data_IF_745620401262
#
_entry.id   IF_745620401262
#
_cell.length_a   1.000
_cell.length_b   1.000
_cell.length_c   1.000
_cell.angle_alpha   90.00
_cell.angle_beta   90.00
_cell.angle_gamma   90.00
#
_symmetry.space_group_name_H-M   'P 1'
#
loop_
_entity.id
_entity.type
_entity.pdbx_description
1 polymer ?
#
# COMPACT_ATOMS: atom_id res chain seq x y z
N UNK A 1 -20.30 20.72 2.98
CA UNK A 1 -19.07 19.50 3.40
C UNK A 1 -19.00 18.69 2.26
N UNK A 2 -17.84 18.18 1.73
CA UNK A 2 -17.95 17.35 1.31
C UNK A 2 -18.16 15.63 1.63
N UNK A 3 -18.94 15.09 1.00
CA UNK A 3 -19.35 13.92 1.60
C UNK A 3 -18.58 12.66 0.81
N UNK A 4 -17.45 13.24 0.10
CA UNK A 4 -16.29 12.20 -0.57
C UNK A 4 -14.69 11.57 0.39
N UNK A 5 -15.23 10.75 0.74
CA UNK A 5 -14.06 9.77 1.67
C UNK A 5 -13.13 10.17 0.32
N UNK A 6 -11.65 10.73 0.28
CA UNK A 6 -10.74 10.75 -0.34
C UNK A 6 -10.07 9.31 -0.79
N UNK A 7 -9.77 9.17 -1.63
CA UNK A 7 -9.09 7.97 -2.28
C UNK A 7 -7.79 7.64 -1.60
N UNK A 8 -6.60 6.43 -1.16
CA UNK A 8 -6.15 6.25 -0.35
C UNK A 8 -6.39 6.37 0.69
N UNK A 9 -6.10 5.16 1.81
CA UNK A 9 -5.97 5.41 3.31
C UNK A 9 -4.85 3.88 3.32
N UNK A 10 -4.00 4.47 3.56
CA UNK A 10 -3.18 3.32 4.05
C UNK A 10 -3.49 2.71 5.79
N UNK A 11 -3.66 1.78 5.62
CA UNK A 11 -4.31 1.11 6.80
C UNK A 11 -3.17 0.86 7.95
N UNK A 12 -3.12 1.01 9.36
CA UNK A 12 -2.33 0.70 10.04
C UNK A 12 -2.65 -0.19 11.40
N UNK A 13 -2.82 -1.23 11.48
CA UNK A 13 -2.73 -1.77 12.88
C UNK A 13 -2.08 -1.35 14.23
N UNK A 14 -1.73 -0.48 14.89
CA UNK A 14 -0.91 -0.78 15.95
C UNK A 14 -0.91 -1.80 17.14
N UNK A 15 -2.24 -2.23 16.53
CA UNK A 15 -2.98 -3.00 17.81
C UNK A 15 -2.45 -4.76 17.64
N UNK A 16 -1.44 -5.11 18.36
CA UNK A 16 -1.39 -7.04 17.93
C UNK A 16 -2.46 -7.48 18.28
N UNK A 17 -3.62 -7.34 18.59
CA UNK A 17 -4.65 -8.20 19.14
C UNK A 17 -5.35 -8.92 18.09
N UNK A 18 -5.29 -8.30 16.84
CA UNK A 18 -5.96 -8.29 15.58
C UNK A 18 -4.72 -9.13 14.59
N UNK A 19 -4.31 -9.55 14.67
CA UNK A 19 -3.32 -10.35 13.62
C UNK A 19 -3.99 -10.72 12.53
N UNK A 20 -3.82 -9.50 11.50
CA UNK A 20 -4.44 -9.82 10.04
C UNK A 20 -3.20 -10.17 8.84
N UNK A 21 -1.56 -10.19 9.40
CA UNK A 21 -0.90 -11.18 8.30
C UNK A 21 -0.50 -12.21 8.87
N UNK A 22 -0.45 -13.40 7.73
CA UNK A 22 0.23 -14.45 7.40
C UNK A 22 1.33 -15.23 6.54
N UNK A 23 1.96 -15.87 7.16
CA UNK A 23 2.74 -16.64 6.22
C UNK A 23 2.12 -17.32 4.81
N UNK A 24 2.82 -17.40 4.01
CA UNK A 24 2.52 -18.20 3.09
C UNK A 24 1.66 -19.66 3.20
N UNK A 25 2.03 -20.50 4.57
CA UNK A 25 1.13 -21.73 4.75
C UNK A 25 0.02 -21.30 6.10
N UNK A 26 -0.30 -19.75 6.12
CA UNK A 26 -1.45 -19.56 6.99
C UNK A 26 -1.40 -19.32 8.17
N UNK A 27 0.18 -19.58 8.61
CA UNK A 27 0.56 -18.91 9.75
C UNK A 27 0.25 -17.58 10.35
N UNK A 28 -0.23 -16.92 11.29
CA UNK A 28 0.08 -15.94 11.78
C UNK A 28 1.14 -15.27 12.20
N UNK A 29 1.54 -14.02 11.53
CA UNK A 29 2.96 -13.31 11.96
C UNK A 29 2.71 -12.13 12.19
N UNK A 30 3.71 -11.49 13.10
CA UNK A 30 3.91 -10.09 13.70
C UNK A 30 4.64 -9.05 12.94
N UNK A 31 3.94 -9.04 11.69
CA UNK A 31 4.19 -7.77 10.46
C UNK A 31 3.12 -7.02 10.58
N UNK A 32 3.33 -5.68 10.18
CA UNK A 32 2.30 -4.37 9.77
C UNK A 32 1.52 -4.33 8.57
N UNK A 33 0.63 -4.50 8.68
CA UNK A 33 -0.08 -3.97 7.07
C UNK A 33 -0.16 -2.36 6.11
N UNK A 34 -0.27 -2.79 5.30
CA UNK A 34 0.32 -1.68 4.69
C UNK A 34 -1.19 -1.28 3.51
N UNK A 35 -1.86 -0.78 3.54
CA UNK A 35 -2.96 -0.61 2.02
C UNK A 35 -2.46 -0.17 1.33
N UNK A 36 -3.04 -1.20 0.35
CA UNK A 36 -1.87 -0.60 -1.33
C UNK A 36 -2.85 0.17 -2.73
N UNK A 37 -4.09 -0.51 -2.09
CA UNK A 37 -5.43 -0.33 -3.58
C UNK A 37 -6.84 -0.83 -2.71
N UNK A 38 -7.84 -0.04 -3.09
CA UNK A 38 -9.13 -0.45 -2.80
C UNK A 38 -10.22 -1.01 -3.76
N UNK A 39 -10.38 -1.99 -4.02
CA UNK A 39 -11.62 -2.54 -5.02
C UNK A 39 -12.24 -1.26 -5.52
N UNK A 40 -12.57 -0.47 -6.28
CA UNK A 40 -14.12 0.31 -6.79
C UNK A 40 -14.31 -0.67 -7.35
N UNK A 41 -14.20 -1.49 -8.13
CA UNK A 41 -14.83 -2.59 -9.21
C UNK A 41 -15.19 -3.88 -8.16
N UNK A 42 -16.33 -3.33 -7.29
CA UNK A 42 -17.05 -4.40 -6.29
C UNK A 42 -17.57 -5.03 -6.51
N UNK A 43 -17.76 -6.41 -6.02
CA UNK A 43 -18.83 -7.52 -6.14
C UNK A 43 -19.74 -7.25 -5.98
N UNK A 44 -20.43 -6.80 -6.95
CA UNK A 44 -22.13 -6.80 -6.82
C UNK A 44 -22.89 -7.80 -6.40
N UNK A 45 -23.59 -8.35 -5.27
CA UNK A 45 -24.56 -9.31 -5.27
C UNK A 45 -25.77 -9.21 -6.04
N UNK A 46 -26.38 -10.53 -6.33
CA UNK A 46 -27.82 -10.60 -6.91
C UNK A 46 -29.12 -9.50 -6.05
N UNK A 47 -28.86 -9.35 -5.15
CA UNK A 47 -29.78 -7.92 -4.56
C UNK A 47 -29.05 -6.60 -4.46
N UNK A 48 -28.07 -6.64 -5.26
CA UNK A 48 -27.45 -5.15 -5.87
C UNK A 48 -26.56 -4.15 -4.63
N UNK A 49 -25.82 -5.39 -3.77
CA UNK A 49 -24.99 -4.96 -2.81
C UNK A 49 -23.44 -4.86 -3.39
N UNK A 50 -23.04 -3.69 -2.95
CA UNK A 50 -22.17 -3.39 -3.69
C UNK A 50 -20.17 -3.99 -1.95
N UNK A 51 -20.13 -5.25 -2.66
CA UNK A 51 -18.99 -5.24 -1.55
C UNK A 51 -17.85 -5.14 -1.81
N UNK A 52 -17.46 -4.17 -0.82
CA UNK A 52 -15.42 -3.27 -1.27
C UNK A 52 -15.31 -4.56 -0.40
N UNK A 53 -13.54 -4.14 -1.03
CA UNK A 53 -12.82 -5.12 -1.26
C UNK A 53 -11.28 -4.30 -0.81
N UNK A 54 -10.36 -4.58 0.35
CA UNK A 54 -9.08 -3.47 0.60
C UNK A 54 -8.10 -4.64 0.09
N UNK A 55 -7.15 -4.21 -0.72
CA UNK A 55 -5.75 -4.86 -0.92
C UNK A 55 -4.78 -4.59 -0.04
N UNK A 56 -3.88 -5.24 0.68
CA UNK A 56 -2.70 -4.56 1.32
C UNK A 56 -1.65 -5.83 1.08
N UNK A 57 -0.37 -4.66 2.14
CA UNK A 57 0.88 -5.85 2.22
C UNK A 57 1.42 -5.76 3.17
N UNK A 58 2.67 -6.30 3.47
CA UNK A 58 2.90 -6.55 5.16
C UNK A 58 4.32 -5.62 4.99
N UNK A 59 5.10 -4.66 6.22
CA UNK A 59 5.69 -4.36 6.44
C UNK A 59 6.25 -5.03 7.78
N UNK A 60 7.99 -5.64 8.08
CA UNK A 60 8.45 -5.76 9.23
C UNK A 60 9.83 -4.73 9.05
N UNK A 61 10.34 -4.59 10.59
CA UNK A 61 11.66 -3.68 10.94
C UNK A 61 12.80 -4.58 9.95
N UNK A 62 13.21 -3.51 9.73
CA UNK A 62 14.57 -3.69 8.75
C UNK A 62 16.01 -4.16 9.82
N UNK A 63 15.48 -3.55 11.20
CA UNK A 63 16.74 -3.98 11.98
C UNK A 63 15.58 -5.40 12.91
N UNK A 64 17.03 -5.42 13.68
CA UNK A 64 16.72 -6.92 14.73
C UNK A 64 16.66 -5.83 15.75
N UNK A 65 16.49 -7.09 17.17
CA UNK A 65 16.26 -6.47 18.67
C UNK A 65 18.08 -5.83 19.28
N UNK A 66 18.96 -5.96 18.31
CA UNK A 66 20.28 -5.54 18.76
C UNK A 66 20.69 -4.43 17.87
N UNK A 67 19.87 -4.20 16.49
CA UNK A 67 19.94 -2.88 16.13
C UNK A 67 20.59 -3.27 14.35
N UNK A 68 20.55 -4.71 14.71
CA UNK A 68 21.54 -5.06 13.12
C UNK A 68 20.93 -5.14 12.22
N UNK A 69 20.77 -5.08 10.79
CA UNK A 69 20.28 -5.04 9.57
C UNK A 69 19.91 -6.41 9.22
N UNK A 70 18.73 -6.57 9.05
CA UNK A 70 18.38 -7.70 8.76
C UNK A 70 18.26 -8.06 7.57
N UNK A 71 19.01 -9.40 6.69
CA UNK A 71 18.71 -9.93 5.40
C UNK A 71 17.28 -9.47 4.51
N UNK A 72 17.26 -9.08 4.21
CA UNK A 72 15.89 -8.87 3.29
C UNK A 72 15.67 -10.67 2.85
N UNK A 73 14.80 -10.59 2.85
CA UNK A 73 13.78 -11.71 1.72
C UNK A 73 13.40 -11.14 0.71
N UNK A 74 13.21 -12.61 -0.26
CA UNK A 74 13.17 -12.38 -2.04
C UNK A 74 11.42 -11.82 -2.17
N UNK A 75 11.82 -10.20 -3.10
CA UNK A 75 10.58 -10.10 -2.88
C UNK A 75 10.69 -8.34 -2.17
N UNK A 76 11.28 -8.22 -1.13
CA UNK A 76 11.19 -6.96 0.17
C UNK A 76 11.58 -5.68 -0.84
N UNK A 77 11.48 -5.02 -0.44
CA UNK A 77 11.74 -3.78 -0.62
C UNK A 77 12.42 -2.80 0.32
N UNK A 78 13.58 -2.19 0.37
CA UNK A 78 13.93 -1.24 1.27
C UNK A 78 13.67 -0.14 1.35
N UNK A 79 12.82 0.43 2.65
CA UNK A 79 12.07 2.04 2.94
C UNK A 79 12.79 2.50 3.85
N UNK A 80 14.01 3.20 4.00
CA UNK A 80 14.38 4.31 4.84
C UNK A 80 13.34 4.71 5.50
N UNK A 81 13.57 5.15 6.71
CA UNK A 81 12.53 5.76 7.86
C UNK A 81 12.44 7.16 7.68
N UNK A 82 11.00 7.67 7.44
CA UNK A 82 10.29 8.93 7.28
C UNK A 82 10.53 9.83 8.59
N UNK A 83 10.64 11.23 8.51
CA UNK A 83 10.99 12.08 9.20
C UNK A 83 9.34 12.39 10.02
N UNK A 84 8.24 12.23 9.08
CA UNK A 84 6.96 12.33 9.24
C UNK A 84 6.44 11.05 8.84
N UNK A 85 5.28 10.64 9.57
CA UNK A 85 4.47 9.33 9.28
C UNK A 85 5.00 8.38 9.87
N UNK A 86 4.44 7.01 9.32
CA UNK A 86 4.25 5.49 10.23
C UNK A 86 5.38 4.60 9.75
N UNK A 87 6.62 5.41 8.76
CA UNK A 87 7.75 4.33 8.43
C UNK A 87 8.55 5.04 9.24
N UNK A 88 8.57 4.90 10.96
CA UNK A 88 9.45 5.58 11.77
C UNK A 88 10.37 5.17 11.95
N UNK A 89 10.98 4.15 11.60
CA UNK A 89 12.19 2.89 11.22
C UNK A 89 12.41 2.37 10.12
N UNK A 90 13.25 2.10 10.15
CA UNK A 90 13.63 1.85 8.08
C UNK A 90 13.19 0.34 8.15
N UNK A 91 12.71 -0.47 7.58
CA UNK A 91 11.60 -1.36 7.02
C UNK A 91 11.62 -2.12 5.53
N UNK A 92 11.62 -3.50 5.47
CA UNK A 92 11.19 -3.87 4.78
C UNK A 92 9.58 -4.32 4.29
N UNK A 93 9.48 -3.85 3.27
CA UNK A 93 7.73 -3.85 2.48
C UNK A 93 8.17 -5.51 1.48
N UNK A 94 7.15 -5.99 1.96
CA UNK A 94 6.98 -7.28 1.34
C UNK A 94 5.81 -7.23 0.11
N UNK A 95 7.03 -7.03 -1.22
CA UNK A 95 5.53 -6.60 -2.52
C UNK A 95 5.54 -7.61 -3.36
N UNK A 96 5.57 -8.79 -2.37
CA UNK A 96 5.24 -10.42 -3.29
C UNK A 96 4.22 -11.29 -2.91
N UNK A 97 3.25 -10.64 -1.41
CA UNK A 97 2.72 -11.36 -0.82
C UNK A 97 1.80 -9.99 -0.67
N UNK A 98 0.40 -10.01 -1.21
CA UNK A 98 -0.56 -9.50 -0.74
C UNK A 98 -2.17 -9.91 -0.15
N UNK A 99 -2.41 -9.19 0.34
CA UNK A 99 -3.92 -9.72 1.32
C UNK A 99 -5.07 -8.78 0.62
N UNK A 100 -5.72 -9.41 1.08
CA UNK A 100 -7.43 -9.01 0.55
C UNK A 100 -8.34 -9.40 1.93
N UNK A 101 -8.70 -8.25 2.24
CA UNK A 101 -10.07 -8.12 3.08
C UNK A 101 -11.40 -7.57 2.63
N UNK A 102 -12.45 -8.07 3.17
CA UNK A 102 -13.76 -7.32 2.83
C UNK A 102 -13.70 -5.85 3.83
N UNK A 103 -14.32 -4.84 3.47
CA UNK A 103 -14.44 -3.56 4.00
C UNK A 103 -14.95 -4.21 5.11
N UNK A 104 -16.32 -4.85 5.28
CA UNK A 104 -17.28 -5.19 6.56
C UNK A 104 -16.19 -5.93 7.54
N UNK A 105 -15.33 -6.81 7.39
CA UNK A 105 -14.57 -7.44 8.33
C UNK A 105 -13.07 -6.38 8.48
N UNK A 106 -13.17 -5.47 7.74
CA UNK A 106 -11.63 -4.57 8.17
C UNK A 106 -12.85 -3.09 9.23
N UNK A 107 -13.79 -2.91 9.29
CA UNK A 107 -14.38 -2.07 9.75
C UNK A 107 -14.39 -2.66 11.48
N UNK A 108 -14.93 -4.08 11.80
CA UNK A 108 -15.06 -4.84 12.91
C UNK A 108 -13.37 -4.74 13.40
N UNK A 109 -12.60 -4.14 13.06
CA UNK A 109 -10.86 -3.44 13.52
C UNK A 109 -10.97 -1.99 13.77
N UNK A 110 -11.24 -1.65 12.35
CA UNK A 110 -11.20 -0.15 12.89
C UNK A 110 -12.13 0.89 13.41
N UNK A 111 -13.15 0.49 13.47
CA UNK A 111 -14.59 0.91 14.73
C UNK A 111 -13.90 1.06 16.13
N UNK A 112 -12.90 0.76 16.46
CA UNK A 112 -12.33 0.40 18.01
C UNK A 112 -11.57 1.62 17.90
N UNK A 113 -11.86 2.22 19.24
CA UNK A 113 -11.12 3.32 20.12
C UNK A 113 -9.79 2.81 19.72
N UNK A 114 -8.83 2.22 19.68
CA UNK A 114 -7.57 1.73 19.56
C UNK A 114 -7.03 1.50 18.69
N UNK A 115 -7.36 1.59 17.15
CA UNK A 115 -7.02 1.35 15.82
C UNK A 115 -6.89 3.21 15.08
N UNK A 116 -5.89 3.03 14.81
CA UNK A 116 -5.11 4.22 13.78
C UNK A 116 -5.32 4.23 12.24
N UNK A 117 -6.58 5.00 11.80
CA UNK A 117 -6.27 5.23 10.39
C UNK A 117 -5.32 6.45 10.00
N UNK A 118 -3.91 6.36 9.54
CA UNK A 118 -2.83 7.20 8.86
C UNK A 118 -3.16 6.95 7.62
N UNK A 119 -3.29 8.71 7.06
CA UNK A 119 -3.69 9.21 5.90
C UNK A 119 -2.07 8.83 5.02
N UNK A 120 -2.33 9.14 3.90
CA UNK A 120 -1.40 8.61 2.70
C UNK A 120 -0.03 9.81 3.00
N UNK A 121 0.06 10.77 3.33
CA UNK A 121 0.71 12.08 4.34
C UNK A 121 1.95 11.97 4.85
N UNK A 122 1.86 10.02 5.67
CA UNK A 122 2.79 9.51 6.28
C UNK A 122 3.52 8.68 5.46
N UNK A 123 3.65 8.68 3.85
CA UNK A 123 4.81 8.43 3.37
C UNK A 123 5.03 8.99 2.36
N UNK A 124 6.30 9.08 2.05
CA UNK A 124 6.85 10.12 0.90
C UNK A 124 6.41 9.71 -0.31
N UNK A 125 6.68 10.76 -1.07
CA UNK A 125 6.52 10.12 -2.67
C UNK A 125 7.48 9.54 -3.25
N UNK A 126 8.46 9.25 -3.16
CA UNK A 126 9.09 8.18 -3.59
C UNK A 126 9.02 6.84 -2.75
N UNK A 127 8.82 6.70 -1.49
CA UNK A 127 7.93 5.95 -1.08
C UNK A 127 7.14 5.36 -1.86
N UNK A 128 6.08 5.54 -2.54
CA UNK A 128 4.89 5.46 -2.39
C UNK A 128 5.24 5.28 -4.59
N UNK A 129 6.11 5.84 -4.89
CA UNK A 129 6.48 5.52 -6.40
C UNK A 129 7.14 3.82 -6.41
N UNK A 130 8.16 3.70 -5.13
CA UNK A 130 8.68 2.47 -5.19
C UNK A 130 7.99 1.06 -4.78
N UNK A 131 6.62 1.37 -3.68
CA UNK A 131 5.86 0.40 -3.19
C UNK A 131 5.24 0.37 -4.75
N UNK A 132 4.30 0.87 -5.45
CA UNK A 132 3.33 0.68 -6.38
C UNK A 132 4.48 0.55 -7.87
N UNK A 133 5.60 0.71 -7.78
CA UNK A 133 6.50 -0.01 -8.85
C UNK A 133 6.54 -0.91 -8.79
N UNK A 134 6.93 -1.22 -7.38
CA UNK A 134 7.31 -2.82 -7.11
C UNK A 134 6.50 -3.79 -7.29
N UNK A 135 5.32 -3.74 -7.06
CA UNK A 135 4.02 -4.23 -6.28
C UNK A 135 3.39 -4.55 -8.25
N UNK A 136 3.65 -3.66 -9.02
CA UNK A 136 3.01 -3.79 -10.66
C UNK A 136 3.94 -4.77 -11.35
N UNK A 137 5.31 -4.49 -11.34
CA UNK A 137 6.08 -4.93 -11.80
C UNK A 137 6.51 -6.42 -11.69
N UNK A 138 5.34 -6.99 -9.78
CA UNK A 138 5.46 -8.48 -9.51
C UNK A 138 4.11 -8.53 -10.23
N UNK A 139 2.72 -8.21 -9.91
CA UNK A 139 1.78 -8.50 -10.96
C UNK A 139 1.60 -8.46 -12.83
N UNK A 140 3.08 -8.23 -13.08
CA UNK A 140 2.93 -8.08 -14.57
C UNK A 140 3.40 -9.49 -15.16
N UNK A 141 4.53 -10.20 -14.33
CA UNK A 141 5.04 -11.05 -14.43
C UNK A 141 4.31 -12.58 -15.14
N UNK A 142 4.46 -12.78 -15.92
CA UNK A 142 3.58 -14.62 -16.16
C UNK A 142 4.66 -16.00 -15.73
N UNK A 143 3.98 -16.51 -15.23
CA UNK A 143 3.23 -15.98 -13.92
C UNK A 143 3.18 -15.10 -13.03
N UNK A 144 1.56 -14.47 -12.33
CA UNK A 144 2.06 -13.24 -11.56
C UNK A 144 3.30 -13.86 -10.09
N UNK A 145 4.46 -12.78 -10.07
CA UNK A 145 4.90 -13.26 -9.30
C UNK A 145 4.73 -12.70 -7.58
N UNK A 146 3.69 -12.96 -6.91
CA UNK A 146 3.39 -12.34 -6.14
C UNK A 146 2.33 -13.85 -5.10
N UNK A 147 2.06 -13.90 -4.08
CA UNK A 147 0.89 -14.61 -3.17
C UNK A 147 -0.35 -13.65 -2.63
N UNK A 148 -1.43 -14.26 -3.01
CA UNK A 148 -2.61 -13.48 -2.86
C UNK A 148 -3.04 -14.51 -1.48
N UNK A 149 -3.66 -13.98 -0.38
CA UNK A 149 -4.15 -14.51 0.50
C UNK A 149 -5.49 -13.46 1.11
N UNK A 150 -6.34 -13.93 1.00
CA UNK A 150 -7.68 -13.61 1.41
C UNK A 150 -7.48 -13.89 3.22
N UNK A 151 -8.06 -12.59 3.53
CA UNK A 151 -8.30 -12.49 5.38
C UNK A 151 -9.58 -12.34 5.64
N UNK A 152 -10.30 -13.36 6.61
CA UNK A 152 -12.00 -13.31 6.92
C UNK A 152 -11.70 -13.37 8.50
N UNK A 153 -12.80 -12.61 9.13
CA UNK A 153 -13.07 -13.09 10.57
C UNK A 153 -13.87 -14.63 10.44
N UNK A 154 -13.09 -15.06 11.54
CA UNK A 154 -13.59 -16.38 11.99
C UNK A 154 -15.05 -16.35 13.00
N UNK A 155 -16.17 -15.95 12.81
CA UNK A 155 -17.12 -15.75 14.04
C UNK A 155 -17.20 -16.63 15.10
N UNK A 156 -16.26 -18.12 15.07
CA UNK A 156 -16.72 -18.72 16.21
C UNK A 156 -15.29 -18.31 16.77
N UNK A 157 -14.44 -18.11 16.56
CA UNK A 157 -13.02 -17.87 17.46
C UNK A 157 -12.89 -16.46 17.29
N UNK A 158 -13.33 -15.78 16.89
CA UNK A 158 -13.46 -14.00 17.20
C UNK A 158 -11.88 -13.84 16.22
N UNK A 159 -11.35 -14.60 16.02
CA UNK A 159 -10.24 -14.23 15.22
C UNK A 159 -10.33 -14.19 13.73
N UNK A 160 -8.67 -13.31 12.85
CA UNK A 160 -8.70 -13.28 11.66
C UNK A 160 -8.19 -14.76 11.18
N UNK A 161 -8.32 -15.03 10.01
CA UNK A 161 -7.72 -16.45 9.74
C UNK A 161 -7.39 -15.94 7.79
N UNK A 162 -6.27 -16.23 7.91
CA UNK A 162 -5.55 -15.89 5.91
C UNK A 162 -5.87 -17.12 5.54
N UNK A 163 -6.71 -16.97 4.47
CA UNK A 163 -6.62 -18.36 3.29
C UNK A 163 -5.56 -17.84 1.93
N UNK A 164 -4.46 -18.60 1.75
CA UNK A 164 -4.05 -18.96 0.53
C UNK A 164 -5.01 -19.17 -0.52
N UNK A 165 -4.82 -18.35 -1.50
CA UNK A 165 -5.57 -18.01 -2.81
C UNK A 165 -4.82 -18.42 -3.77
N UNK A 166 -3.76 -17.98 -3.83
CA UNK A 166 -2.73 -18.15 -5.10
C UNK A 166 -1.05 -18.41 -4.36
N UNK A 167 0.05 -18.64 -5.16
CA UNK A 167 1.06 -18.40 -4.43
C UNK A 167 2.19 -18.72 -6.15
N UNK A 168 3.01 -17.82 -6.44
CA UNK A 168 3.77 -18.23 -7.02
C UNK A 168 5.00 -19.47 -6.58
N UNK A 169 5.23 -20.51 -7.00
CA UNK A 169 5.97 -21.70 -6.54
C UNK A 169 7.33 -21.33 -5.97
N UNK A 170 7.92 -20.28 -6.47
CA UNK A 170 9.53 -19.57 -6.03
C UNK A 170 9.27 -19.41 -4.59
N UNK A 171 8.00 -18.74 -3.76
CA UNK A 171 7.63 -18.07 -2.72
C UNK A 171 7.26 -19.75 -1.45
N UNK A 172 6.63 -20.63 -2.33
CA UNK A 172 6.12 -22.10 -1.13
C UNK A 172 7.44 -22.96 -0.83
N UNK A 173 8.10 -22.74 -1.74
CA UNK A 173 9.35 -23.30 -1.50
C UNK A 173 10.60 -22.81 -0.49
N UNK A 174 10.35 -21.60 -0.65
CA UNK A 174 11.40 -20.70 0.37
C UNK A 174 10.83 -20.62 1.42
N UNK A 175 9.64 -20.55 2.03
CA UNK A 175 9.12 -20.99 3.01
C UNK A 175 8.54 -22.22 3.57
N UNK A 176 8.55 -23.39 3.05
CA UNK A 176 8.69 -24.56 2.82
C UNK A 176 9.23 -25.21 4.80
N UNK A 177 10.59 -24.96 4.49
CA UNK A 177 11.29 -25.21 5.88
C UNK A 177 10.60 -24.91 6.93
N UNK A 178 10.54 -23.66 6.98
CA UNK A 178 9.44 -22.80 7.81
C UNK A 178 8.78 -22.69 8.48
N UNK A 179 7.56 -23.29 7.62
CA UNK A 179 6.13 -23.87 8.09
C UNK A 179 6.30 -25.09 9.13
N UNK A 180 5.56 -24.91 9.87
CA UNK A 180 5.19 -25.82 11.27
C UNK A 180 3.92 -26.70 10.78
N UNK A 181 3.38 -26.28 10.13
CA UNK A 181 1.90 -27.15 9.30
C UNK A 181 2.45 -28.26 9.19
N UNK A 182 1.49 -29.21 9.51
CA UNK A 182 1.53 -30.58 9.27
C UNK A 182 1.95 -31.16 7.79
N UNK A 183 0.38 -30.94 7.27
CA UNK A 183 0.01 -31.08 6.14
C UNK A 183 0.60 -30.41 4.97
N UNK A 184 2.22 -29.96 5.51
CA UNK A 184 2.97 -28.31 4.52
C UNK A 184 2.83 -29.16 3.32
N UNK A 185 3.02 -30.46 2.77
CA UNK A 185 3.80 -31.11 1.62
C UNK A 185 2.16 -31.05 1.00
N UNK A 186 0.97 -31.25 1.24
CA UNK A 186 -0.14 -32.10 0.27
C UNK A 186 -0.97 -30.20 0.47
N UNK A 187 -0.74 -29.14 1.14
CA UNK A 187 -1.14 -28.13 1.40
C UNK A 187 -0.27 -27.53 0.34
N UNK A 188 1.14 -27.42 -0.31
CA UNK A 188 1.74 -26.98 -1.44
C UNK A 188 1.38 -27.17 -2.58
N UNK A 189 1.18 -28.70 -2.56
CA UNK A 189 0.90 -29.46 -3.77
C UNK A 189 -0.83 -28.79 -4.39
N UNK A 190 -1.78 -28.61 -3.21
CA UNK A 190 -2.92 -28.32 -3.63
C UNK A 190 -2.79 -26.97 -3.84
N UNK A 191 -1.89 -26.10 -3.48
CA UNK A 191 -1.72 -24.16 -4.17
C UNK A 191 -1.48 -24.54 -5.54
N UNK A 192 -0.09 -25.17 -6.13
CA UNK A 192 0.12 -25.05 -7.08
C UNK A 192 -0.81 -25.92 -8.38
N UNK A 193 -1.26 -26.96 -8.23
CA UNK A 193 -2.43 -27.80 -8.52
C UNK A 193 -3.23 -27.12 -8.87
N UNK A 194 -4.26 -27.12 -7.98
CA UNK A 194 -5.38 -26.70 -7.79
C UNK A 194 -5.40 -25.02 -7.80
N UNK A 195 -5.56 -24.43 -6.76
CA UNK A 195 -6.16 -22.88 -6.17
C UNK A 195 -5.49 -22.64 -7.00
N UNK A 196 -4.19 -22.31 -7.49
CA UNK A 196 -3.51 -21.50 -8.86
C UNK A 196 -4.13 -21.67 -10.54
N UNK A 197 -5.16 -22.49 -10.65
CA UNK A 197 -5.87 -22.70 -11.73
C UNK A 197 -7.13 -21.71 -11.70
N UNK A 198 -7.46 -21.47 -10.40
CA UNK A 198 -8.79 -21.10 -10.67
C UNK A 198 -9.20 -19.36 -11.11
N UNK A 199 -10.15 -19.88 -11.86
CA UNK A 199 -9.98 -18.71 -12.74
C UNK A 199 -10.33 -17.47 -12.02
N UNK A 200 -10.88 -17.33 -10.94
CA UNK A 200 -11.87 -16.93 -10.63
C UNK A 200 -10.52 -15.80 -9.63
N UNK A 201 -9.92 -16.40 -9.10
CA UNK A 201 -8.72 -16.23 -8.74
C UNK A 201 -7.25 -15.52 -9.86
N UNK A 202 -7.16 -15.48 -10.74
CA UNK A 202 -6.66 -15.20 -11.89
C UNK A 202 -7.27 -14.22 -12.27
N UNK A 203 -8.69 -14.00 -12.55
CA UNK A 203 -9.37 -12.66 -12.70
C UNK A 203 -9.25 -11.77 -11.73
N UNK A 204 -9.25 -12.08 -10.43
CA UNK A 204 -8.86 -11.45 -9.01
C UNK A 204 -7.21 -10.58 -8.94
N UNK A 205 -6.30 -11.36 -9.77
CA UNK A 205 -5.08 -11.02 -9.87
C UNK A 205 -5.10 -10.04 -11.49
N UNK A 206 -5.37 -9.86 -11.97
CA UNK A 206 -5.65 -9.32 -13.47
C UNK A 206 -6.61 -8.07 -13.12
N UNK A 207 -7.31 -7.95 -12.28
CA UNK A 207 -8.20 -6.42 -11.91
C UNK A 207 -7.42 -6.02 -10.62
N UNK A 208 -6.47 -6.56 -9.76
CA UNK A 208 -5.94 -6.02 -8.79
C UNK A 208 -4.81 -5.35 -9.41
N UNK A 209 -3.88 -6.08 -10.70
CA UNK A 209 -3.31 -5.16 -11.20
C UNK A 209 -3.74 -4.30 -12.17
N UNK A 210 -4.76 -4.33 -12.74
CA UNK A 210 -5.66 -2.92 -13.04
C UNK A 210 -5.56 -1.56 -12.61
N UNK A 211 -6.25 -1.98 -11.38
CA UNK A 211 -6.64 -1.24 -10.25
C UNK A 211 -5.11 -0.46 -9.60
N UNK A 212 -4.80 -1.12 -9.37
CA UNK A 212 -3.05 -0.59 -9.07
C UNK A 212 -2.49 0.25 -9.91
N UNK A 213 -2.58 -0.09 -11.02
CA UNK A 213 -2.02 0.58 -12.17
C UNK A 213 -2.78 2.08 -12.63
N UNK A 214 -4.30 1.95 -12.53
CA UNK A 214 -5.19 2.94 -12.68
C UNK A 214 -4.67 4.06 -11.25
N UNK A 215 -5.23 3.21 -10.12
CA UNK A 215 -4.73 4.22 -8.94
C UNK A 215 -3.40 4.94 -8.56
N UNK A 216 -2.02 4.22 -9.35
CA UNK A 216 -0.63 4.99 -9.82
C UNK A 216 -0.49 6.03 -10.26
N UNK A 217 -1.39 5.89 -11.64
CA UNK A 217 -1.51 6.55 -12.31
C UNK A 217 -2.04 8.13 -12.07
N UNK A 218 -3.29 8.14 -11.42
CA UNK A 218 -4.05 9.55 -11.08
C UNK A 218 -3.17 9.71 -9.62
N UNK A 219 -2.63 8.88 -8.71
CA UNK A 219 -1.48 9.87 -7.71
C UNK A 219 0.10 10.45 -8.73
N UNK A 220 0.08 10.06 -9.69
CA UNK A 220 1.14 10.46 -10.89
C UNK A 220 0.68 11.99 -11.32
N UNK A 221 -0.49 12.07 -11.48
CA UNK A 221 -1.09 12.91 -12.25
C UNK A 221 -1.19 14.52 -11.14
N UNK A 222 -1.67 13.88 -9.88
CA UNK A 222 -1.57 14.86 -8.84
C UNK A 222 -0.32 15.47 -8.18
N UNK A 223 0.21 14.49 -8.45
CA UNK A 223 1.76 14.83 -8.25
C UNK A 223 2.48 15.99 -9.71
N UNK A 224 2.16 16.09 -10.53
CA UNK A 224 2.89 16.77 -11.76
C UNK A 224 1.52 17.92 -11.18
N UNK A 225 0.57 17.70 -11.35
CA UNK A 225 -0.30 19.29 -10.78
C UNK A 225 0.12 19.98 -9.72
N UNK A 226 0.81 19.61 -8.84
CA UNK A 226 1.02 19.95 -7.52
C UNK A 226 2.22 20.69 -8.13
N UNK A 227 3.34 20.06 -9.11
CA UNK A 227 4.70 20.62 -9.39
C UNK A 227 4.31 21.95 -10.22
N UNK A 228 3.22 21.88 -11.26
CA UNK A 228 2.66 22.89 -12.04
C UNK A 228 2.65 23.90 -11.01
N UNK A 229 1.40 24.33 -10.16
CA UNK A 229 0.52 24.91 -9.45
C UNK A 229 1.93 25.42 -8.77
N UNK A 230 2.62 24.87 -7.65
CA UNK A 230 4.16 25.71 -7.29
C UNK A 230 4.83 26.53 -7.86
N UNK A 231 5.55 26.46 -9.35
CA UNK A 231 5.91 26.28 -10.65
C UNK A 231 5.85 27.75 -10.74
N UNK A 232 4.09 27.80 -11.21
CA UNK A 232 3.20 28.85 -11.52
C UNK A 232 3.39 30.00 -10.55
N UNK A 233 3.48 29.76 -9.19
CA UNK A 233 3.41 30.49 -7.38
C UNK A 233 4.71 31.27 -7.56
N UNK A 234 5.74 30.43 -7.96
CA UNK A 234 7.24 30.75 -7.92
C UNK A 234 7.35 32.11 -9.20
N UNK A 235 6.45 31.70 -10.73
CA UNK A 235 7.15 32.36 -11.53
C UNK A 235 6.07 34.18 -11.39
N UNK A 236 4.71 33.76 -10.22
CA UNK A 236 4.18 35.35 -10.27
C UNK A 236 5.08 35.68 -9.09
N UNK A 237 5.53 35.41 -7.89
CA UNK A 237 6.14 35.99 -7.11
C UNK A 237 7.21 36.70 -8.08
N UNK A 238 8.07 35.91 -8.81
CA UNK A 238 9.79 35.99 -9.56
C UNK A 238 8.63 37.61 -10.43
N UNK A 239 7.68 37.73 -10.93
CA UNK A 239 6.86 38.95 -12.14
C UNK A 239 6.86 39.78 -10.97
N UNK A 240 5.68 39.59 -9.74
CA UNK A 240 5.88 40.82 -8.96
C UNK A 240 6.86 41.68 -8.40
N UNK A 241 8.04 40.78 -7.74
CA UNK A 241 9.41 40.98 -7.59
C UNK A 241 9.93 41.91 -8.23
N UNK A 242 9.57 41.74 -9.81
CA UNK A 242 10.31 42.57 -11.01
C UNK A 242 9.58 43.80 -11.19
N UNK A 243 8.41 43.89 -10.78
CA UNK A 243 7.18 45.01 -11.19
C UNK A 243 7.36 46.15 -10.04
N UNK A 244 7.81 45.54 -8.67
CA UNK A 244 8.29 46.25 -7.33
C UNK A 244 9.39 47.00 -7.51
N UNK A 245 10.52 46.30 -8.18
CA UNK A 245 12.00 46.56 -8.50
C UNK A 245 11.79 48.04 -9.04
N UNK A 246 11.17 47.68 -10.59
CA UNK A 246 11.24 48.99 -11.52
C UNK A 246 10.20 50.06 -11.15
N UNK A 247 9.61 49.82 -9.86
CA UNK A 247 8.45 50.69 -9.59
C UNK A 247 9.42 51.79 -8.56
N UNK A 248 10.37 51.25 -8.08
CA UNK A 248 11.07 51.69 -6.84
C UNK A 248 12.81 52.39 -7.39
N UNK A 249 12.78 52.15 -9.09
CA UNK A 249 13.63 53.01 -9.86
C UNK A 249 13.33 54.23 -10.60
N UNK A 250 11.95 54.11 -11.25
CA UNK A 250 11.09 55.23 -11.27
C UNK A 250 11.02 56.17 -9.93
N UNK A 251 10.79 56.29 -8.79
CA UNK A 251 10.54 56.76 -7.54
C UNK A 251 11.77 57.21 -7.47
N UNK A 252 13.22 57.11 -7.92
CA UNK A 252 14.54 58.00 -7.61
C UNK A 252 14.57 58.74 -8.98
N UNK A 253 13.94 58.59 -10.38
CA UNK A 253 14.38 59.30 -10.82
C UNK A 253 13.29 60.56 -10.98
N UNK A 254 12.49 60.52 -10.40
CA UNK A 254 11.27 61.24 -10.17
C UNK A 254 11.82 62.73 -9.32
N UNK A 255 12.60 62.38 -8.19
CA UNK A 255 13.20 63.26 -7.17
C UNK A 255 13.93 64.27 -7.55
N UNK A 256 14.87 64.05 -8.72
CA UNK A 256 16.21 64.73 -9.18
C UNK A 256 15.62 65.88 -10.46
N UNK A 257 14.55 65.99 -10.58
CA UNK A 257 13.91 67.14 -11.39
C UNK A 257 13.54 68.10 -10.41
N UNK A 258 13.93 68.53 -9.59
CA UNK A 258 12.71 69.41 -8.57
C UNK A 258 14.25 70.22 -8.08
N UNK A 259 15.42 70.78 -8.63
CA UNK A 259 15.85 71.54 -7.64
C UNK A 259 16.75 72.49 -8.68
#
# INVERSE_FOLDING_TARGET
MSTNLPKMKPMFTKNTKYEITFDRFEGPIKHRPIVIFRDEYAEITEDGKIIEKYYYIKTRSAHDRHGNRKKANKGEIFLEKAEIGLLTKDSYVDTTQIYSIKEEELSNIVDKKNVIFADTYDLTKYQIDKIYRSVLKNLTQEPPYVSLMDVKLNNKTNAFVGELKYSHKDFLYQEYSKSSRKDKEEFKDNILKNKNLIEETLIELRNLKNGVREEFSDILWEWEDDKKFEQEKIEQKRLQNIGDEKNEEFEKEGDDFTR
#
